data_IF_149461338135
#
_entry.id   IF_149461338135
#
_cell.length_a   1.000
_cell.length_b   1.000
_cell.length_c   1.000
_cell.angle_alpha   90.00
_cell.angle_beta   90.00
_cell.angle_gamma   90.00
#
_symmetry.space_group_name_H-M   'P 1'
#
loop_
_entity.id
_entity.type
_entity.pdbx_description
1 polymer ?
#
# COMPACT_ATOMS: atom_id res chain seq x y z
N UNK A 1 14.55 -12.69 -12.30
CA UNK A 1 13.63 -12.01 -12.46
C UNK A 1 13.53 -10.86 -12.48
N UNK A 2 12.30 -9.89 -13.72
CA UNK A 2 12.34 -8.74 -14.46
C UNK A 2 12.85 -7.50 -13.69
N UNK A 3 12.95 -6.46 -14.35
CA UNK A 3 13.90 -5.28 -13.48
C UNK A 3 13.54 -4.25 -15.00
N UNK A 4 13.68 -3.06 -13.84
CA UNK A 4 13.12 -1.80 -15.14
C UNK A 4 13.78 -0.78 -14.49
N UNK A 5 14.63 0.14 -15.48
CA UNK A 5 15.70 1.04 -15.74
C UNK A 5 15.00 2.00 -14.64
N UNK A 6 15.64 2.74 -13.73
CA UNK A 6 14.94 4.01 -13.22
C UNK A 6 15.80 4.74 -13.65
N UNK A 7 15.69 6.01 -13.68
CA UNK A 7 15.64 7.42 -13.83
C UNK A 7 17.11 7.68 -13.14
N UNK A 8 17.30 7.61 -11.81
CA UNK A 8 18.41 8.10 -10.73
C UNK A 8 19.01 6.76 -10.61
N UNK A 9 20.00 7.06 -9.78
CA UNK A 9 20.68 6.17 -9.25
C UNK A 9 20.49 5.06 -8.36
N UNK A 10 20.14 3.56 -8.19
CA UNK A 10 19.68 2.83 -6.83
C UNK A 10 20.69 3.30 -5.71
N UNK A 11 19.45 3.59 -4.65
CA UNK A 11 19.98 3.86 -3.47
C UNK A 11 20.27 2.47 -2.63
N UNK A 12 21.04 2.58 -1.76
CA UNK A 12 21.98 2.03 -1.22
C UNK A 12 21.51 0.93 -0.05
N UNK A 13 20.55 1.70 0.53
CA UNK A 13 19.68 0.77 1.37
C UNK A 13 18.25 0.87 0.48
N UNK A 14 17.95 -0.56 0.25
CA UNK A 14 17.03 -1.01 -0.70
C UNK A 14 16.00 -1.31 0.01
N UNK A 15 15.62 -1.25 1.74
CA UNK A 15 14.81 -1.18 2.93
C UNK A 15 14.67 -0.11 3.53
N UNK A 16 14.08 0.95 3.49
CA UNK A 16 14.15 1.46 4.40
C UNK A 16 12.95 0.90 5.56
N UNK A 17 13.04 0.86 6.89
CA UNK A 17 12.26 0.94 7.85
C UNK A 17 12.63 1.83 9.21
N UNK A 18 11.43 1.73 9.74
CA UNK A 18 11.49 2.23 11.48
C UNK A 18 10.56 1.01 12.02
N UNK A 19 11.64 0.82 13.34
CA UNK A 19 10.55 0.35 13.87
C UNK A 19 9.98 1.11 15.08
N UNK A 20 8.32 0.49 15.58
CA UNK A 20 7.56 0.71 15.68
C UNK A 20 6.56 -0.11 16.84
N UNK A 21 5.79 0.32 17.03
CA UNK A 21 4.71 -0.43 18.17
C UNK A 21 3.02 -0.14 17.63
N UNK A 22 2.02 -1.01 17.30
CA UNK A 22 1.11 -0.81 16.79
C UNK A 22 -0.04 -1.82 17.37
N UNK A 23 -1.31 -1.25 16.85
CA UNK A 23 -2.50 -2.57 16.96
C UNK A 23 -3.68 -1.83 16.36
N UNK A 24 -4.40 -3.12 16.29
CA UNK A 24 -5.60 -3.43 15.05
C UNK A 24 -6.69 -2.91 16.21
N UNK A 25 -7.34 -2.08 15.40
CA UNK A 25 -9.09 -1.25 15.83
C UNK A 25 -9.47 -1.39 14.26
N UNK A 26 -11.06 -1.05 14.12
CA UNK A 26 -12.11 -0.64 13.58
C UNK A 26 -12.53 0.46 13.88
N UNK A 27 -13.35 1.36 12.84
CA UNK A 27 -13.90 2.46 13.42
C UNK A 27 -14.96 2.49 11.62
N UNK A 28 -16.08 3.81 12.04
CA UNK A 28 -16.76 4.11 10.63
C UNK A 28 -16.17 4.93 10.37
N UNK A 29 -16.29 4.71 8.96
CA UNK A 29 -16.61 6.33 8.01
C UNK A 29 -17.82 6.52 8.04
N UNK A 30 -18.15 8.35 8.08
CA UNK A 30 -19.25 9.14 8.51
C UNK A 30 -19.47 9.70 7.00
N UNK A 31 -20.81 9.50 6.65
CA UNK A 31 -21.17 9.70 4.94
C UNK A 31 -20.79 11.43 4.94
N UNK A 32 -20.98 12.25 3.82
CA UNK A 32 -20.90 13.39 3.50
C UNK A 32 -18.89 14.52 3.78
N UNK A 33 -17.98 13.49 4.62
CA UNK A 33 -17.11 13.82 4.52
C UNK A 33 -15.72 13.62 3.65
N UNK A 34 -15.16 14.51 3.44
CA UNK A 34 -13.53 14.13 2.38
C UNK A 34 -13.06 12.68 3.01
N UNK A 35 -12.81 11.75 2.28
CA UNK A 35 -12.12 10.43 2.60
C UNK A 35 -10.93 10.41 3.63
N UNK A 36 -10.26 11.56 3.28
CA UNK A 36 -9.09 11.99 3.89
C UNK A 36 -9.74 12.02 5.77
N UNK A 37 -10.09 13.06 5.32
CA UNK A 37 -11.19 13.60 7.05
C UNK A 37 -11.47 12.56 7.69
N UNK A 38 -12.13 11.66 6.70
CA UNK A 38 -12.31 10.60 7.59
C UNK A 38 -11.94 9.74 8.35
N UNK A 39 -10.69 9.24 7.62
CA UNK A 39 -9.90 8.12 7.75
C UNK A 39 -9.13 8.69 9.10
N UNK A 40 -8.66 10.05 9.06
CA UNK A 40 -7.64 10.83 10.03
C UNK A 40 -8.68 10.92 11.50
N UNK A 41 -9.65 11.09 11.23
CA UNK A 41 -10.61 11.26 12.51
C UNK A 41 -10.64 9.57 13.34
N UNK A 42 -11.02 8.82 12.42
CA UNK A 42 -10.91 7.65 12.87
C UNK A 42 -9.33 7.04 13.81
N UNK A 43 -8.32 7.36 12.52
CA UNK A 43 -7.18 7.33 13.33
C UNK A 43 -7.05 8.24 14.64
N UNK A 44 -6.99 9.64 15.09
CA UNK A 44 -7.25 10.15 16.18
C UNK A 44 -7.63 9.53 17.03
N UNK A 45 -9.64 9.17 17.05
CA UNK A 45 -9.96 8.60 18.45
C UNK A 45 -9.37 7.64 18.64
N UNK A 46 -8.65 6.47 17.85
CA UNK A 46 -8.03 5.72 18.47
C UNK A 46 -6.45 6.22 18.98
N UNK A 47 -5.94 7.26 18.87
CA UNK A 47 -4.80 7.62 19.54
C UNK A 47 -3.87 7.51 18.86
N UNK A 48 -3.62 7.52 17.14
CA UNK A 48 -2.77 7.38 16.67
C UNK A 48 -3.09 8.05 15.62
N UNK A 49 -1.87 8.89 14.73
CA UNK A 49 -2.24 9.38 13.69
C UNK A 49 -1.32 9.32 12.46
N UNK A 50 -0.78 7.84 12.14
CA UNK A 50 -0.49 7.36 10.99
C UNK A 50 -1.03 5.76 11.26
N UNK A 51 -0.32 4.98 10.03
CA UNK A 51 -0.55 3.45 9.80
C UNK A 51 -1.30 3.14 8.44
N UNK A 52 -1.99 1.92 8.90
CA UNK A 52 -2.48 1.38 7.61
C UNK A 52 -3.82 0.85 7.57
N UNK A 53 -4.69 0.72 6.56
CA UNK A 53 -5.93 0.94 6.54
C UNK A 53 -6.61 -0.41 5.33
N UNK A 54 -7.70 -1.29 5.94
CA UNK A 54 -8.48 -1.99 4.69
C UNK A 54 -9.49 -1.96 4.51
N UNK A 55 -9.86 -1.52 3.48
CA UNK A 55 -11.10 -1.54 2.99
C UNK A 55 -12.30 -3.15 2.66
N UNK A 56 -13.17 -3.26 2.84
CA UNK A 56 -13.90 -4.21 2.05
C UNK A 56 -15.14 -3.78 1.97
N UNK A 57 -15.49 -3.44 0.58
CA UNK A 57 -16.62 -2.61 0.29
C UNK A 57 -16.91 -1.03 0.57
N UNK A 58 -17.89 -0.48 0.31
CA UNK A 58 -18.05 0.49 0.93
C UNK A 58 -18.61 1.39 -0.29
N UNK A 59 -19.07 3.20 -0.13
CA UNK A 59 -19.43 4.04 -1.14
C UNK A 59 -19.08 4.94 -1.46
N UNK A 60 -18.16 5.60 -2.43
CA UNK A 60 -17.66 6.90 -2.33
C UNK A 60 -18.21 7.83 -3.70
N UNK A 61 -17.98 9.03 -3.23
CA UNK A 61 -18.87 10.01 -4.26
C UNK A 61 -18.97 11.45 -4.00
N UNK A 62 -18.48 12.98 -4.47
CA UNK A 62 -17.39 12.46 -5.73
C UNK A 62 -16.20 11.83 -5.67
N UNK A 63 -15.61 11.30 -6.49
CA UNK A 63 -14.69 10.11 -6.75
C UNK A 63 -13.31 10.73 -7.53
N UNK A 64 -12.75 10.36 -7.14
CA UNK A 64 -11.23 10.97 -8.23
C UNK A 64 -10.26 9.74 -7.95
N UNK A 65 -9.46 9.66 -9.15
CA UNK A 65 -8.44 8.32 -9.49
C UNK A 65 -7.52 8.78 -10.70
N UNK A 66 -6.77 8.05 -10.40
CA UNK A 66 -5.18 8.26 -11.71
C UNK A 66 -4.79 6.19 -11.73
N UNK A 67 -5.05 6.09 -13.03
CA UNK A 67 -4.29 4.78 -13.85
C UNK A 67 -2.92 4.78 -13.38
N UNK A 68 -2.20 3.80 -13.26
CA UNK A 68 -0.92 3.75 -13.74
C UNK A 68 -0.94 3.88 -15.12
N UNK A 69 0.50 4.60 -15.79
CA UNK A 69 0.19 4.92 -17.30
C UNK A 69 2.15 5.15 -17.98
N UNK A 70 2.37 4.81 -18.69
CA UNK A 70 3.68 4.49 -19.47
C UNK A 70 4.26 6.06 -19.19
N UNK A 71 5.19 6.22 -19.06
CA UNK A 71 5.83 7.50 -18.73
C UNK A 71 5.93 8.26 -20.69
N UNK A 72 5.37 9.37 -20.67
CA UNK A 72 5.70 10.50 -21.78
C UNK A 72 7.73 10.64 -21.78
N UNK A 73 8.22 10.67 -21.36
CA UNK A 73 8.90 11.02 -21.43
C UNK A 73 10.46 10.08 -20.54
N UNK A 74 11.47 10.70 -20.55
CA UNK A 74 12.58 9.27 -19.86
C UNK A 74 12.43 9.74 -18.18
N UNK A 75 12.03 10.27 -17.69
CA UNK A 75 12.27 11.28 -16.51
C UNK A 75 11.44 10.37 -15.10
N UNK A 76 10.53 9.68 -15.22
CA UNK A 76 10.25 8.68 -15.06
C UNK A 76 10.17 7.25 -15.64
N UNK A 77 10.25 6.06 -14.75
CA UNK A 77 9.81 4.61 -15.72
C UNK A 77 8.53 4.02 -15.92
N UNK A 78 7.95 4.69 -15.15
CA UNK A 78 6.26 4.34 -15.78
C UNK A 78 5.80 6.04 -14.56
N UNK A 79 4.52 6.34 -15.04
CA UNK A 79 3.63 7.53 -14.68
C UNK A 79 2.58 7.21 -14.10
N UNK A 80 1.24 8.53 -13.82
CA UNK A 80 -0.07 8.12 -13.67
C UNK A 80 -0.68 8.81 -14.98
N UNK A 81 -1.69 8.18 -15.27
CA UNK A 81 -3.27 8.33 -16.08
C UNK A 81 -3.12 10.15 -16.35
N UNK A 82 -4.38 10.65 -16.86
CA UNK A 82 -5.03 12.26 -16.45
C UNK A 82 -6.33 11.51 -15.76
N UNK A 83 -6.18 12.28 -14.99
CA UNK A 83 -7.07 12.04 -13.61
C UNK A 83 -8.83 11.99 -14.32
N UNK A 84 -9.04 10.53 -13.56
CA UNK A 84 -10.57 10.04 -13.46
C UNK A 84 -11.53 10.28 -13.10
N UNK A 85 -12.65 10.61 -13.40
CA UNK A 85 -13.72 11.34 -12.25
C UNK A 85 -15.03 10.80 -12.74
N UNK A 86 -15.16 9.39 -12.29
CA UNK A 86 -16.57 8.65 -12.80
C UNK A 86 -17.84 9.44 -12.16
N UNK A 87 -18.85 9.88 -12.93
CA UNK A 87 -20.25 10.05 -12.37
C UNK A 87 -20.80 9.12 -11.10
N UNK A 88 -21.67 10.16 -10.04
CA UNK A 88 -22.49 8.87 -9.48
C UNK A 88 -21.56 8.16 -8.49
N UNK A 89 -22.11 7.63 -7.37
CA UNK A 89 -21.62 6.64 -6.56
C UNK A 89 -20.87 5.44 -7.47
N UNK A 90 -19.47 5.18 -6.73
CA UNK A 90 -18.40 4.63 -6.80
C UNK A 90 -18.85 3.51 -5.99
N UNK A 91 -18.34 2.22 -6.33
CA UNK A 91 -18.71 0.66 -5.27
C UNK A 91 -17.64 0.40 -4.75
N UNK A 92 -16.71 0.46 -3.80
CA UNK A 92 -15.38 -0.27 -4.03
C UNK A 92 -15.83 -1.71 -3.51
N UNK A 93 -14.86 -2.15 -4.12
CA UNK A 93 -14.64 -3.59 -3.86
C UNK A 93 -14.04 -4.00 -2.29
N UNK A 94 -12.56 -3.66 -2.98
CA UNK A 94 -11.55 -3.09 -1.69
C UNK A 94 -11.09 -2.09 -2.01
N UNK A 95 -10.10 -1.76 -0.75
CA UNK A 95 -8.90 -1.28 -0.69
C UNK A 95 -8.40 -0.70 0.01
N UNK A 96 -6.59 -0.39 -0.03
CA UNK A 96 -5.69 -0.33 0.74
C UNK A 96 -4.76 0.87 0.96
N UNK A 97 -4.77 1.46 2.13
CA UNK A 97 -4.15 2.87 2.28
C UNK A 97 -3.35 2.88 3.29
N UNK A 98 -2.11 3.50 3.00
CA UNK A 98 -0.93 3.94 3.93
C UNK A 98 -1.59 5.75 4.16
N UNK A 99 -1.92 5.83 5.82
CA UNK A 99 -2.11 6.73 6.04
C UNK A 99 -0.60 7.70 7.15
N UNK A 100 -0.18 8.74 6.51
CA UNK A 100 0.63 9.61 6.82
C UNK A 100 0.92 10.99 6.66
N UNK A 101 2.29 11.56 6.13
CA UNK A 101 2.10 13.29 5.91
C UNK A 101 2.56 13.50 4.74
N UNK A 102 1.73 14.69 3.99
CA UNK A 102 2.36 15.19 3.04
C UNK A 102 2.64 16.59 3.04
N UNK A 103 4.14 17.60 3.11
CA UNK A 103 4.48 18.74 3.21
C UNK A 103 3.62 19.45 4.90
N UNK A 104 4.13 18.62 5.70
CA UNK A 104 3.12 18.36 6.80
C UNK A 104 1.91 18.33 7.29
N UNK A 105 0.81 18.00 6.33
CA UNK A 105 -0.20 18.24 6.42
C UNK A 105 -0.74 16.33 6.03
N UNK A 106 -2.06 15.73 7.07
CA UNK A 106 -2.25 14.29 6.80
C UNK A 106 -2.28 14.15 4.95
N UNK A 107 -2.25 12.71 4.73
CA UNK A 107 -2.20 12.65 3.59
C UNK A 107 -2.20 10.95 3.76
N UNK A 108 -2.97 10.33 2.69
CA UNK A 108 -2.74 8.85 2.57
C UNK A 108 -2.53 8.24 0.57
N UNK A 109 -1.65 7.15 1.06
CA UNK A 109 -1.35 6.57 -0.38
C UNK A 109 -2.54 5.54 -0.25
N UNK A 110 -3.20 5.18 -1.48
CA UNK A 110 -4.30 3.99 -1.40
C UNK A 110 -4.76 3.82 -2.85
N UNK A 111 -4.85 2.04 -3.43
CA UNK A 111 -4.58 1.56 -4.30
C UNK A 111 -6.02 0.82 -3.84
N UNK A 112 -6.69 0.24 -5.02
CA UNK A 112 -8.04 -0.70 -4.93
C UNK A 112 -8.80 -1.07 -5.65
N UNK A 113 -9.20 -1.83 -6.31
CA UNK A 113 -10.19 -1.92 -6.78
C UNK A 113 -11.96 -0.94 -6.60
N UNK A 114 -13.08 -1.27 -7.88
CA UNK A 114 -14.07 -0.92 -7.70
C UNK A 114 -14.83 -0.53 -8.65
N UNK A 115 -16.42 -0.70 -8.74
CA UNK A 115 -16.87 -0.64 -9.95
C UNK A 115 -18.10 1.07 -9.55
N UNK A 116 -17.71 1.41 -11.08
CA UNK A 116 -18.37 2.39 -11.28
C UNK A 116 -20.02 2.38 -11.30
N UNK A 117 -20.81 3.99 -11.05
CA UNK A 117 -22.17 4.10 -11.67
C UNK A 117 -22.43 3.37 -13.09
N UNK A 118 -21.77 3.30 -13.71
CA UNK A 118 -22.23 2.91 -14.90
C UNK A 118 -21.99 1.36 -15.31
N UNK A 119 -21.41 0.74 -14.08
CA UNK A 119 -21.06 -0.58 -13.52
C UNK A 119 -19.93 -1.48 -14.29
N UNK A 120 -18.69 -0.35 -14.97
CA UNK A 120 -17.70 -0.62 -15.20
C UNK A 120 -16.61 -0.86 -14.50
N UNK A 121 -16.23 -1.94 -13.84
CA UNK A 121 -15.05 -2.32 -13.09
C UNK A 121 -13.37 -1.96 -13.56
N UNK A 122 -13.21 -1.08 -12.13
CA UNK A 122 -11.98 -0.27 -12.38
C UNK A 122 -11.18 -0.52 -11.18
N UNK A 123 -10.00 -0.07 -11.32
CA UNK A 123 -8.71 0.08 -9.96
C UNK A 123 -7.61 1.18 -10.30
N UNK A 124 -6.78 1.54 -9.35
CA UNK A 124 -6.47 2.73 -9.48
C UNK A 124 -5.31 3.14 -8.07
N UNK A 125 -4.98 4.43 -8.38
CA UNK A 125 -4.50 5.16 -6.96
C UNK A 125 -5.57 6.36 -6.39
N UNK A 126 -6.09 5.80 -5.64
CA UNK A 126 -7.22 6.75 -5.21
C UNK A 126 -6.95 8.57 -4.75
N UNK A 127 -7.22 9.53 -5.47
CA UNK A 127 -7.07 10.51 -4.55
C UNK A 127 -7.60 11.35 -3.97
N UNK A 128 -6.92 11.25 -2.38
CA UNK A 128 -7.72 11.75 -1.37
C UNK A 128 -8.46 13.05 -1.27
N UNK A 129 -7.88 13.91 -1.57
CA UNK A 129 -8.46 15.29 -1.63
C UNK A 129 -9.68 15.63 -2.20
N UNK A 130 -10.20 14.83 -3.26
CA UNK A 130 -11.40 14.52 -4.18
C UNK A 130 -12.24 13.70 -3.80
N UNK A 131 -12.08 12.77 -3.34
CA UNK A 131 -12.71 11.85 -2.81
C UNK A 131 -13.32 11.86 -1.28
N UNK A 132 -15.30 11.65 -1.16
CA UNK A 132 -15.84 11.24 -0.49
C UNK A 132 -15.97 11.10 0.07
N UNK A 133 -17.04 10.07 1.52
CA UNK A 133 -17.86 9.03 1.65
C UNK A 133 -19.06 9.37 1.60
N UNK A 134 -20.09 8.66 0.36
CA UNK A 134 -21.28 8.92 -0.08
C UNK A 134 -22.56 8.26 1.26
N UNK A 135 -21.85 6.90 1.31
CA UNK A 135 -22.66 6.19 2.04
C UNK A 135 -21.39 5.48 3.49
N UNK A 136 -21.69 5.34 4.86
CA UNK A 136 -21.38 5.09 5.99
C UNK A 136 -21.02 3.74 5.79
N UNK A 137 -19.62 3.28 6.22
CA UNK A 137 -19.00 1.96 5.90
C UNK A 137 -18.04 1.69 7.24
N UNK A 138 -18.00 0.61 7.45
CA UNK A 138 -16.96 0.36 8.51
C UNK A 138 -15.30 0.18 7.96
N UNK A 139 -14.22 0.06 8.46
CA UNK A 139 -13.01 -0.50 8.00
C UNK A 139 -12.15 -0.63 9.38
N UNK A 140 -11.40 -1.93 8.41
CA UNK A 140 -10.24 -2.37 9.46
C UNK A 140 -8.90 -1.26 9.52
N UNK A 141 -8.23 -0.83 10.54
CA UNK A 141 -7.18 -0.66 10.38
C UNK A 141 -6.29 -0.56 11.27
N UNK A 142 -4.67 -0.69 11.31
CA UNK A 142 -3.61 -0.79 12.20
C UNK A 142 -2.41 0.07 12.37
N UNK A 143 -3.24 1.09 13.25
CA UNK A 143 -2.31 2.56 14.03
C UNK A 143 -1.01 1.91 14.32
N UNK A 144 0.35 3.08 13.91
CA UNK A 144 1.38 2.91 14.71
C UNK A 144 1.70 4.09 15.38
N UNK A 145 2.57 3.95 16.16
CA UNK A 145 3.13 4.43 16.84
C UNK A 145 4.77 4.18 17.28
N UNK A 146 5.99 5.11 17.15
CA UNK A 146 7.36 5.78 17.17
C UNK A 146 7.53 5.49 15.65
N UNK A 147 6.53 5.49 14.84
CA UNK A 147 6.74 5.99 13.00
C UNK A 147 5.68 6.27 12.23
N UNK A 148 6.04 6.90 11.25
CA UNK A 148 5.20 7.65 10.63
C UNK A 148 5.53 7.25 9.06
N UNK A 149 5.11 7.59 8.03
CA UNK A 149 5.31 7.18 6.68
C UNK A 149 5.11 8.84 6.28
N UNK A 150 6.28 9.63 5.58
CA UNK A 150 6.32 11.16 5.12
C UNK A 150 6.17 10.72 3.80
N UNK A 151 6.00 11.75 2.91
CA UNK A 151 6.39 12.07 1.30
C UNK A 151 7.86 12.74 1.25
N UNK A 152 8.51 12.30 0.78
CA UNK A 152 9.65 12.92 0.16
C UNK A 152 10.22 12.37 -0.82
N UNK A 153 10.83 13.49 -1.41
CA UNK A 153 11.98 13.08 -3.37
C UNK A 153 12.68 12.00 -3.11
N UNK A 154 12.36 11.43 -3.74
CA UNK A 154 12.56 9.98 -4.39
C UNK A 154 14.24 10.22 -5.63
N UNK A 155 15.18 10.42 -5.28
CA UNK A 155 15.73 10.76 -6.59
C UNK A 155 16.17 9.28 -7.46
N UNK A 156 15.88 7.89 -6.66
CA UNK A 156 16.03 6.81 -7.50
C UNK A 156 14.86 6.80 -8.77
N UNK A 157 13.64 7.22 -8.41
CA UNK A 157 12.27 7.57 -9.37
C UNK A 157 11.90 8.45 -9.52
N UNK A 158 12.64 9.89 -9.31
CA UNK A 158 12.04 11.08 -9.45
C UNK A 158 10.73 11.08 -9.17
N UNK A 159 9.82 10.59 -7.99
CA UNK A 159 9.16 10.94 -7.42
C UNK A 159 8.87 11.13 -6.20
N UNK A 160 7.44 11.72 -6.02
CA UNK A 160 7.65 12.14 -3.93
C UNK A 160 7.02 10.89 -3.74
N UNK A 161 7.61 9.86 -2.30
CA UNK A 161 7.00 8.39 -2.29
C UNK A 161 7.18 8.36 -0.59
N UNK A 162 5.77 7.65 -0.17
CA UNK A 162 6.27 7.98 1.50
C UNK A 162 7.03 6.78 1.55
N UNK A 163 8.06 7.76 2.68
CA UNK A 163 9.24 6.79 3.32
C UNK A 163 8.74 6.52 4.70
N UNK A 164 9.16 5.77 6.03
CA UNK A 164 8.85 5.79 7.20
C UNK A 164 10.56 6.65 8.15
N UNK A 165 9.77 7.41 8.75
CA UNK A 165 10.08 7.99 9.69
C UNK A 165 10.32 7.82 11.41
N UNK A 166 11.52 7.78 12.22
CA UNK A 166 11.34 7.72 13.40
C UNK A 166 10.03 9.02 14.33
N UNK A 167 9.10 8.59 15.17
CA UNK A 167 9.19 9.72 15.59
C UNK A 167 8.80 8.88 17.17
N UNK A 168 8.47 10.41 17.90
CA UNK A 168 8.31 9.63 19.22
C UNK A 168 7.22 8.67 19.86
N UNK A 169 7.33 7.84 20.73
CA UNK A 169 5.89 6.74 20.96
C UNK A 169 5.48 7.22 21.83
N UNK A 170 4.26 7.87 21.35
CA UNK A 170 3.29 8.78 22.71
C UNK A 170 2.17 7.39 23.38
N UNK A 171 2.43 7.29 24.73
CA UNK A 171 1.92 6.32 25.41
C UNK A 171 0.30 5.35 24.90
N UNK A 172 0.64 3.82 24.72
CA UNK A 172 -0.12 3.48 24.30
C UNK A 172 0.46 2.45 25.01
N UNK A 173 -0.66 1.92 25.58
CA UNK A 173 -0.17 0.73 26.13
C UNK A 173 -0.92 -0.25 25.13
N UNK A 174 -0.23 -1.53 25.67
CA UNK A 174 -0.85 -2.75 24.88
C UNK A 174 -0.44 -2.90 23.24
N UNK A 175 0.68 -2.42 22.84
CA UNK A 175 0.40 -3.08 21.03
C UNK A 175 1.50 -3.99 21.08
N UNK A 176 1.56 -4.65 20.31
CA UNK A 176 2.38 -5.18 19.49
C UNK A 176 3.78 -4.74 18.87
N UNK A 177 5.00 -5.28 18.59
CA UNK A 177 6.11 -5.07 17.98
C UNK A 177 5.72 -4.99 16.18
N UNK A 178 5.79 -3.93 15.63
CA UNK A 178 5.78 -3.75 14.49
C UNK A 178 7.05 -2.77 13.67
N UNK A 179 6.89 -3.06 12.46
CA UNK A 179 7.91 -1.96 11.50
C UNK A 179 7.28 -1.22 9.97
N UNK A 180 7.52 -0.21 10.33
CA UNK A 180 6.83 0.96 8.79
C UNK A 180 8.08 0.42 8.10
N UNK A 181 7.93 0.38 7.00
CA UNK A 181 8.61 -0.67 5.57
C UNK A 181 8.07 0.24 4.32
N UNK A 182 9.48 0.47 3.86
CA UNK A 182 9.51 0.83 2.21
C UNK A 182 10.26 -0.38 1.62
N UNK A 183 9.88 -0.95 0.82
CA UNK A 183 10.50 -1.12 -0.54
C UNK A 183 11.24 -0.68 -0.99
N UNK A 184 12.24 -0.45 -2.02
CA UNK A 184 12.82 0.20 -3.41
C UNK A 184 12.47 -0.64 -4.53
N UNK A 185 12.69 -0.05 -5.71
CA UNK A 185 12.37 -0.81 -6.81
C UNK A 185 13.53 -1.32 -7.11
N UNK A 186 12.72 -3.07 -7.75
CA UNK A 186 13.66 -4.05 -8.40
C UNK A 186 13.95 -4.81 -7.09
N UNK A 187 13.13 -4.76 -6.01
CA UNK A 187 13.18 -5.95 -5.01
C UNK A 187 11.98 -7.02 -4.85
N UNK A 188 12.19 -8.19 -5.25
CA UNK A 188 11.68 -9.21 -5.13
C UNK A 188 10.42 -9.11 -3.56
N UNK A 189 9.46 -8.53 -3.71
CA UNK A 189 8.63 -8.32 -2.58
C UNK A 189 8.45 -9.44 -1.60
N UNK A 190 8.29 -10.40 -1.89
CA UNK A 190 8.44 -12.15 -0.89
C UNK A 190 9.67 -12.01 -0.18
N UNK A 191 10.74 -12.13 -1.23
CA UNK A 191 12.21 -12.33 -0.47
C UNK A 191 13.11 -11.41 -0.27
N UNK A 192 12.36 -10.21 -0.01
CA UNK A 192 12.95 -9.11 0.41
C UNK A 192 12.14 -9.04 2.21
N UNK A 193 10.82 -9.09 2.53
CA UNK A 193 10.48 -9.46 3.90
C UNK A 193 11.26 -10.27 4.62
N UNK A 194 11.47 -11.65 3.41
CA UNK A 194 11.71 -12.61 4.52
C UNK A 194 13.25 -12.64 4.87
N UNK A 195 14.18 -11.70 4.39
CA UNK A 195 15.20 -11.07 4.29
C UNK A 195 15.37 -10.49 5.51
N UNK A 196 14.54 -9.71 5.69
CA UNK A 196 14.46 -7.97 6.49
C UNK A 196 13.92 -9.19 7.70
N UNK A 197 13.19 -9.80 7.96
CA UNK A 197 12.32 -10.91 8.96
C UNK A 197 13.61 -11.85 9.80
N UNK A 198 14.10 -12.14 8.78
CA UNK A 198 15.41 -13.38 9.12
C UNK A 198 16.90 -12.11 9.83
N UNK A 199 17.06 -11.27 9.26
CA UNK A 199 17.62 -10.27 9.70
C UNK A 199 17.33 -9.64 11.21
N UNK A 200 15.96 -9.46 11.57
CA UNK A 200 15.18 -8.96 12.78
C UNK A 200 15.28 -9.64 14.00
N UNK A 201 15.00 -11.24 13.22
CA UNK A 201 14.78 -12.15 14.32
C UNK A 201 13.34 -12.37 14.58
N UNK A 202 12.69 -12.09 13.24
CA UNK A 202 11.29 -12.17 13.85
C UNK A 202 10.59 -13.46 12.51
N UNK A 203 10.11 -14.58 13.22
CA UNK A 203 9.71 -15.75 12.50
C UNK A 203 8.54 -16.25 12.74
N UNK A 204 7.44 -15.07 13.13
CA UNK A 204 5.97 -15.07 12.47
C UNK A 204 5.70 -13.57 12.17
N UNK A 205 5.09 -13.20 11.62
CA UNK A 205 4.71 -12.10 10.81
C UNK A 205 3.33 -11.54 9.76
N UNK A 206 2.50 -10.50 10.50
CA UNK A 206 1.21 -10.30 9.79
C UNK A 206 1.88 -9.03 8.95
N UNK A 207 1.46 -8.83 7.80
CA UNK A 207 1.26 -7.78 6.67
C UNK A 207 0.17 -7.47 7.01
N UNK A 208 0.45 -5.56 7.45
CA UNK A 208 -0.98 -4.31 7.82
C UNK A 208 -0.80 -3.85 6.47
N UNK A 209 -1.99 -3.47 5.78
CA UNK A 209 -1.77 -2.60 4.31
C UNK A 209 -0.86 -3.33 3.23
N UNK A 210 -0.39 -2.32 2.46
CA UNK A 210 0.61 -2.81 1.62
C UNK A 210 0.12 -2.16 0.77
N UNK A 211 1.06 -0.95 -0.24
CA UNK A 211 0.35 -0.01 -1.41
C UNK A 211 1.44 0.16 -2.33
N UNK A 212 1.29 0.05 -3.46
CA UNK A 212 2.93 0.03 -4.18
C UNK A 212 2.62 -0.39 -5.58
N UNK A 213 3.45 -0.78 -6.48
CA UNK A 213 3.76 -1.24 -7.96
C UNK A 213 4.59 -2.50 -7.78
N UNK A 214 4.36 -3.10 -8.80
CA UNK A 214 5.27 -4.20 -9.20
C UNK A 214 5.51 -4.43 -10.91
N UNK A 215 6.72 -4.96 -11.00
CA UNK A 215 6.76 -4.97 -12.51
C UNK A 215 6.11 -6.34 -13.37
N UNK A 216 4.79 -5.94 -13.51
CA UNK A 216 3.74 -7.23 -13.77
C UNK A 216 3.17 -7.85 -12.60
N UNK A 217 3.02 -9.26 -12.96
CA UNK A 217 2.27 -9.82 -11.67
C UNK A 217 2.63 -11.61 -11.66
N UNK A 218 3.37 -12.32 -10.96
CA UNK A 218 3.23 -13.63 -11.37
C UNK A 218 2.60 -14.43 -9.89
N UNK A 219 1.44 -14.90 -10.25
CA UNK A 219 0.57 -15.56 -9.04
C UNK A 219 0.53 -17.21 -9.38
N UNK A 220 0.40 -17.65 -8.25
CA UNK A 220 0.64 -19.24 -7.46
C UNK A 220 -0.47 -20.29 -8.44
N UNK A 221 -1.19 -19.65 -9.32
CA UNK A 221 -2.33 -20.36 -9.97
C UNK A 221 -1.94 -20.41 -11.67
N UNK A 222 -1.21 -20.14 -11.83
CA UNK A 222 -0.06 -19.27 -13.57
C UNK A 222 -0.60 -18.60 -13.79
N UNK A 223 -1.61 -17.33 -13.30
CA UNK A 223 -1.90 -16.57 -14.20
C UNK A 223 -0.51 -15.28 -13.79
N UNK A 224 -0.58 -14.87 -15.41
CA UNK A 224 0.27 -13.38 -15.57
C UNK A 224 -0.31 -12.04 -16.03
N UNK A 225 0.16 -11.26 -15.18
CA UNK A 225 -0.06 -9.69 -15.93
C UNK A 225 1.56 -9.28 -16.26
N UNK A 226 1.04 -9.29 -17.71
CA UNK A 226 2.57 -9.11 -18.92
C UNK A 226 2.52 -7.50 -18.68
N UNK A 227 1.44 -6.98 -18.39
CA UNK A 227 1.67 -4.91 -18.53
C UNK A 227 2.90 -4.51 -17.55
N UNK A 228 4.05 -3.95 -17.24
CA UNK A 228 4.67 -4.03 -16.60
C UNK A 228 4.41 -2.70 -15.29
N UNK A 229 3.88 -1.85 -15.75
CA UNK A 229 3.66 -1.19 -14.75
C UNK A 229 1.69 -1.16 -14.12
N UNK A 230 2.12 -1.83 -12.70
CA UNK A 230 1.11 -1.59 -12.56
C UNK A 230 0.77 -0.82 -11.11
N UNK A 231 -0.70 -0.91 -10.25
CA UNK A 231 -1.02 -0.19 -8.97
C UNK A 231 -1.46 -1.21 -8.00
N UNK A 232 -0.45 -1.66 -7.11
CA UNK A 232 -0.82 -3.30 -5.98
C UNK A 232 -1.60 -2.78 -4.52
N UNK A 233 -2.86 -3.13 -4.52
CA UNK A 233 -3.02 -3.30 -3.15
C UNK A 233 -2.75 -4.46 -2.38
N UNK A 234 -2.18 -4.67 -1.40
CA UNK A 234 -2.01 -6.22 -0.58
C UNK A 234 -3.08 -6.33 0.47
N UNK A 235 -4.04 -7.26 0.17
CA UNK A 235 -5.45 -7.58 0.23
C UNK A 235 -5.11 -8.64 1.70
N UNK A 236 -4.09 -8.80 1.78
CA UNK A 236 -3.63 -10.28 2.95
C UNK A 236 -2.22 -10.52 2.95
N UNK A 237 -1.92 -10.82 3.75
CA UNK A 237 0.08 -11.29 3.84
C UNK A 237 0.47 -11.62 4.88
N UNK A 238 1.16 -12.86 5.36
CA UNK A 238 1.66 -13.39 6.74
C UNK A 238 3.32 -13.76 5.81
N UNK A 239 3.92 -14.35 6.97
CA UNK A 239 5.17 -14.58 6.93
C UNK A 239 5.75 -15.65 8.39
N UNK A 240 5.91 -16.80 7.76
CA UNK A 240 5.98 -17.79 8.72
C UNK A 240 7.41 -19.05 8.63
N UNK A 241 7.65 -19.44 9.51
CA UNK A 241 8.70 -20.34 9.83
C UNK A 241 8.07 -21.64 9.38
N UNK A 242 8.85 -22.04 8.46
CA UNK A 242 8.37 -23.53 7.91
C UNK A 242 9.07 -24.21 9.35
N UNK A 243 9.08 -25.88 8.69
CA UNK A 243 9.51 -26.92 9.91
C UNK A 243 11.05 -26.69 9.55
N UNK A 244 11.39 -26.55 8.46
CA UNK A 244 13.27 -26.56 8.32
C UNK A 244 13.79 -25.19 8.90
N UNK A 245 12.98 -24.11 9.64
CA UNK A 245 13.25 -22.59 9.87
C UNK A 245 13.37 -21.98 8.89
N UNK A 246 13.33 -22.46 7.55
CA UNK A 246 13.06 -21.10 6.51
C UNK A 246 11.81 -20.60 6.51
N UNK A 247 12.14 -19.30 6.33
CA UNK A 247 10.81 -17.87 6.20
C UNK A 247 9.83 -18.64 5.21
N UNK A 248 8.72 -18.10 4.98
CA UNK A 248 7.82 -18.30 3.57
C UNK A 248 6.86 -17.39 3.95
N UNK A 249 6.58 -16.77 2.93
CA UNK A 249 5.69 -15.58 2.74
C UNK A 249 4.53 -15.68 1.74
N UNK A 250 3.29 -15.33 2.35
CA UNK A 250 2.13 -15.58 1.54
C UNK A 250 1.99 -14.02 1.02
N UNK A 251 1.56 -13.63 0.21
CA UNK A 251 1.15 -12.81 0.04
C UNK A 251 -0.13 -12.69 -1.57
N UNK A 252 -1.58 -12.38 -0.49
CA UNK A 252 -2.48 -12.10 -1.40
C UNK A 252 -2.89 -10.31 -2.24
N UNK A 253 -2.80 -10.03 -3.16
CA UNK A 253 -3.04 -9.15 -3.40
C UNK A 253 -4.02 -8.22 -4.88
N UNK A 254 -4.48 -7.30 -4.85
CA UNK A 254 -5.14 -6.93 -6.20
C UNK A 254 -4.34 -5.91 -6.73
N UNK A 255 -4.62 -5.54 -8.24
CA UNK A 255 -3.58 -4.58 -9.13
C UNK A 255 -4.46 -4.22 -10.07
N UNK A 256 -3.94 -3.16 -10.93
CA UNK A 256 -4.49 -2.76 -12.25
C UNK A 256 -3.52 -2.32 -12.69
N UNK A 257 -3.39 -2.97 -13.98
CA UNK A 257 -2.02 -2.19 -15.08
C UNK A 257 -2.48 -1.36 -15.84
N UNK A 258 -1.41 -0.81 -16.28
CA UNK A 258 -1.64 0.33 -17.26
C UNK A 258 -2.42 0.29 -18.78
N UNK A 259 -3.40 -0.79 -18.47
CA UNK A 259 -3.75 -1.27 -19.92
C UNK A 259 -5.71 -1.09 -19.19
N UNK A 260 -5.56 -1.03 -17.86
CA UNK A 260 -7.02 -1.27 -17.43
C UNK A 260 -7.12 -2.90 -16.78
N UNK A 261 -6.49 -3.86 -17.38
CA UNK A 261 -6.45 -5.32 -16.81
C UNK A 261 -6.28 -4.87 -15.39
N UNK A 262 -7.63 -5.84 -14.65
CA UNK A 262 -7.48 -6.12 -13.39
C UNK A 262 -7.19 -7.49 -13.08
N UNK A 263 -6.41 -7.53 -11.73
CA UNK A 263 -6.47 -9.27 -11.30
C UNK A 263 -6.35 -8.88 -9.86
N UNK A 264 -6.18 -10.44 -9.46
CA UNK A 264 -6.27 -10.78 -7.54
C UNK A 264 -6.07 -12.29 -8.09
N UNK A 265 -4.81 -12.47 -6.53
CA UNK A 265 -4.47 -13.51 -5.99
C UNK A 265 -3.09 -13.40 -5.32
N UNK A 266 -2.76 -14.52 -5.36
CA UNK A 266 -1.54 -15.02 -4.21
C UNK A 266 -0.13 -14.78 -4.94
N UNK A 267 0.93 -13.46 -5.05
CA UNK A 267 2.14 -13.66 -5.53
C UNK A 267 2.42 -14.86 -5.77
N UNK A 268 3.54 -15.67 -6.72
CA UNK A 268 4.61 -16.63 -6.37
C UNK A 268 5.53 -15.60 -5.37
N UNK A 269 6.87 -16.54 -5.12
CA UNK A 269 7.87 -15.98 -4.51
C UNK A 269 8.86 -15.90 -5.50
N UNK A 270 9.68 -14.69 -5.30
CA UNK A 270 10.99 -14.86 -6.24
C UNK A 270 10.78 -14.41 -7.67
N UNK A 271 9.68 -13.85 -7.81
CA UNK A 271 9.55 -13.55 -9.58
C UNK A 271 8.12 -11.92 -9.79
N UNK A 272 7.98 -11.49 -8.12
CA UNK A 272 7.19 -9.89 -7.82
C UNK A 272 8.00 -9.10 -8.10
N UNK A 273 8.94 -8.67 -8.29
CA UNK A 273 9.90 -7.75 -8.33
C UNK A 273 8.64 -5.95 -8.32
N UNK A 274 9.30 -5.19 -7.29
CA UNK A 274 8.59 -3.73 -7.23
C UNK A 274 9.00 -2.64 -8.07
N UNK A 275 8.56 -2.25 -8.77
CA UNK A 275 8.53 -0.84 -9.78
C UNK A 275 8.90 -0.13 -9.33
N UNK A 276 8.35 0.96 -8.45
CA UNK A 276 8.54 2.16 -7.55
C UNK A 276 9.11 2.03 -6.14
N UNK A 277 7.89 1.57 -5.45
CA UNK A 277 7.63 1.94 -3.76
C UNK A 277 7.06 0.15 -3.76
N UNK A 278 7.26 -0.20 -2.62
CA UNK A 278 5.71 -1.10 -1.89
C UNK A 278 6.04 -0.64 -0.10
N UNK A 279 5.29 0.12 0.51
CA UNK A 279 5.29 0.22 1.99
C UNK A 279 4.22 -0.67 2.39
N UNK A 280 4.38 -0.35 3.63
CA UNK A 280 3.36 -1.44 4.57
C UNK A 280 4.17 -1.46 5.97
N UNK A 281 3.08 -1.76 6.81
CA UNK A 281 3.55 -2.18 7.92
C UNK A 281 3.45 -3.66 8.56
N UNK A 282 4.68 -4.46 9.10
CA UNK A 282 4.99 -5.47 9.28
C UNK A 282 4.65 -5.98 11.17
N UNK A 283 3.69 -6.31 11.57
CA UNK A 283 3.55 -6.76 13.22
C UNK A 283 4.48 -8.55 13.23
N UNK A 284 5.26 -8.16 14.02
CA UNK A 284 6.02 -9.20 14.28
C UNK A 284 4.81 -10.39 15.56
N UNK A 285 4.92 -11.23 15.08
CA UNK A 285 3.74 -12.16 16.20
C UNK A 285 4.59 -12.98 16.57
N UNK A 286 5.72 -13.22 16.64
CA UNK A 286 6.83 -13.97 17.42
C UNK A 286 8.48 -14.09 16.64
#
# INVERSE_FOLDING_TARGET
>A
MRRVEQPGRPARERIQWVEARGRAFSFRLEAGLPLLEAVRRGFVAAGFTGGTLNVKGGALGPFAYVMPALSKTGANAAFYSDTLRPNGVTRLRLATMTLGVRDHAPFFHCHGLWREADGRESGGHMLPEETFVAEPFEVEAFGIAGAMFTTEADPETNFRLFEPIAREARGIDAMSRAFALRLRPNQDFAGSLEGFCRARGVTHAKIHGGVGSTIGARFTDGRVTEPFATELAVTSGTIMSGADGALETTIDVALVDYTGGLAQGRLIRGDNPVLMTMELVLEALG
#
